data_IF_589033397573
#
_entry.id   IF_589033397573
#
_cell.length_a   1.000
_cell.length_b   1.000
_cell.length_c   1.000
_cell.angle_alpha   90.00
_cell.angle_beta   90.00
_cell.angle_gamma   90.00
#
_symmetry.space_group_name_H-M   'P 1'
#
loop_
_entity.id
_entity.type
_entity.pdbx_description
1 polymer ?
#
# COMPACT_ATOMS: atom_id res chain seq x y z
N UNK A 1 6.85 -4.66 -25.57
CA UNK A 1 7.87 -3.42 -25.60
C UNK A 1 7.75 -3.96 -23.35
N UNK A 2 9.30 -3.90 -23.03
CA UNK A 2 10.06 -3.45 -21.75
C UNK A 2 9.65 -2.59 -21.33
N UNK A 3 8.92 -2.78 -19.70
CA UNK A 3 9.04 -0.77 -19.23
C UNK A 3 10.76 -1.06 -19.00
N UNK A 4 11.18 0.34 -18.98
CA UNK A 4 12.32 0.45 -18.51
C UNK A 4 12.63 0.57 -16.99
N UNK A 5 13.34 -0.77 -16.26
CA UNK A 5 13.64 -0.94 -15.01
C UNK A 5 14.37 0.14 -13.93
N UNK A 6 14.39 1.16 -15.04
CA UNK A 6 15.68 2.16 -14.61
C UNK A 6 14.31 3.16 -14.04
N UNK A 7 13.34 3.26 -14.47
CA UNK A 7 11.91 4.00 -13.77
C UNK A 7 11.55 3.23 -12.63
N UNK A 8 11.26 2.32 -11.97
CA UNK A 8 11.09 1.71 -10.84
C UNK A 8 12.00 1.85 -10.11
N UNK A 9 13.70 1.60 -10.36
CA UNK A 9 14.75 2.12 -9.48
C UNK A 9 14.76 3.63 -9.07
N UNK A 10 14.28 4.71 -10.41
CA UNK A 10 14.97 5.74 -9.64
C UNK A 10 13.34 5.91 -8.36
N UNK A 11 12.54 5.47 -8.49
CA UNK A 11 11.31 5.28 -7.26
C UNK A 11 11.46 5.10 -5.99
N UNK A 12 12.90 4.25 -6.39
CA UNK A 12 13.32 3.51 -5.01
C UNK A 12 14.15 4.75 -4.50
N UNK A 13 14.56 5.54 -4.79
CA UNK A 13 15.72 6.59 -4.46
C UNK A 13 14.55 8.46 -4.27
N UNK A 14 13.15 8.02 -4.47
CA UNK A 14 12.73 9.55 -3.96
C UNK A 14 11.87 9.32 -2.60
N UNK A 15 12.62 10.52 -2.28
CA UNK A 15 12.69 10.61 -0.48
C UNK A 15 10.74 10.55 -0.22
N UNK A 16 10.38 11.01 -0.91
CA UNK A 16 8.16 11.08 -0.48
C UNK A 16 8.02 9.54 -0.91
N UNK A 17 8.45 8.83 -1.97
CA UNK A 17 7.84 7.54 -2.45
C UNK A 17 8.30 6.53 -0.66
N UNK A 18 9.62 6.58 -0.45
CA UNK A 18 9.96 6.15 0.69
C UNK A 18 9.51 6.26 2.02
N UNK A 19 9.16 7.42 2.35
CA UNK A 19 8.25 7.70 3.45
C UNK A 19 6.60 7.22 3.13
N UNK A 20 6.37 7.34 2.06
CA UNK A 20 4.98 6.55 1.85
C UNK A 20 4.99 4.78 2.38
N UNK A 21 6.13 4.75 1.59
CA UNK A 21 5.83 2.90 2.02
C UNK A 21 6.36 2.41 3.52
N UNK A 22 7.55 3.49 3.88
CA UNK A 22 7.73 3.06 5.79
C UNK A 22 6.19 3.31 6.50
N UNK A 23 5.52 4.39 5.45
CA UNK A 23 3.72 5.23 6.79
C UNK A 23 3.04 3.55 6.38
N UNK A 24 2.93 3.25 5.04
CA UNK A 24 2.41 1.86 5.00
C UNK A 24 2.56 0.85 5.55
N UNK A 25 3.63 0.32 6.21
CA UNK A 25 4.47 -0.80 6.57
C UNK A 25 4.15 -0.44 8.26
N UNK A 26 4.50 1.02 8.67
CA UNK A 26 3.98 1.15 10.38
C UNK A 26 2.15 1.00 10.54
N UNK A 27 1.31 1.22 9.36
CA UNK A 27 -0.13 1.06 9.55
C UNK A 27 -0.18 -0.36 9.49
N UNK A 28 0.02 -0.99 8.99
CA UNK A 28 0.34 -2.71 8.75
C UNK A 28 0.44 -3.13 9.88
N UNK A 29 1.61 -3.03 10.48
CA UNK A 29 2.07 -3.24 12.01
C UNK A 29 1.42 -3.19 12.74
N UNK A 30 0.29 -1.70 13.21
CA UNK A 30 -0.08 -1.07 14.26
C UNK A 30 -1.79 -2.03 14.20
N UNK A 31 -2.00 -2.20 12.96
CA UNK A 31 -3.54 -3.02 12.85
C UNK A 31 -2.92 -4.31 12.89
N UNK A 32 -2.03 -4.96 12.45
CA UNK A 32 -1.59 -6.33 13.10
C UNK A 32 -1.24 -6.30 14.29
N UNK A 33 -1.06 -5.53 15.27
CA UNK A 33 -0.88 -5.33 16.52
C UNK A 33 -2.34 -5.37 17.69
N UNK A 34 -3.27 -4.64 16.49
CA UNK A 34 -4.18 -4.10 17.09
C UNK A 34 -5.25 -5.26 17.21
N UNK A 35 -5.50 -6.06 16.25
CA UNK A 35 -6.32 -7.56 15.65
C UNK A 35 -5.67 -8.57 16.29
N UNK A 36 -4.37 -8.61 16.77
CA UNK A 36 -3.70 -10.02 16.94
C UNK A 36 -3.57 -11.13 15.70
N UNK A 37 -3.31 -9.82 14.56
CA UNK A 37 -2.91 -10.73 13.18
C UNK A 37 -1.54 -10.46 12.94
N UNK A 38 -0.94 -11.69 11.48
CA UNK A 38 -0.06 -11.33 10.83
C UNK A 38 0.11 -10.06 10.53
N UNK A 39 1.35 -8.99 10.18
CA UNK A 39 1.02 -7.73 9.53
C UNK A 39 1.07 -8.38 8.16
N UNK A 40 0.98 -9.72 7.45
CA UNK A 40 1.13 -9.66 6.37
C UNK A 40 -0.89 -9.83 6.00
N UNK A 41 -1.27 -10.62 6.47
CA UNK A 41 -3.02 -10.39 6.82
C UNK A 41 -3.27 -8.73 6.83
N UNK A 42 -2.64 -8.09 7.61
CA UNK A 42 -3.44 -6.51 8.04
C UNK A 42 -2.77 -5.99 6.60
N UNK A 43 -1.74 -6.18 5.82
CA UNK A 43 -1.07 -5.38 4.52
C UNK A 43 -2.13 -5.75 3.36
N UNK A 44 -2.75 -7.89 3.62
CA UNK A 44 -3.63 -8.38 2.34
C UNK A 44 -5.00 -7.15 3.05
N UNK A 45 -5.52 -7.03 4.18
CA UNK A 45 -6.75 -6.13 4.37
C UNK A 45 -6.79 -4.80 3.98
N UNK A 46 -5.92 -3.82 4.17
CA UNK A 46 -5.64 -3.01 3.85
C UNK A 46 -5.60 -2.76 2.47
N UNK A 47 -4.79 -3.73 1.44
CA UNK A 47 -4.91 -3.68 -0.09
C UNK A 47 -6.75 -3.77 -0.62
N UNK A 48 -7.13 -4.82 0.16
CA UNK A 48 -8.62 -5.13 -0.03
C UNK A 48 -9.56 -3.99 -0.07
N UNK A 49 -9.23 -2.90 1.25
CA UNK A 49 -10.10 -1.80 1.86
C UNK A 49 -9.59 -0.61 0.66
N UNK A 50 -8.08 -0.37 0.61
CA UNK A 50 -7.81 0.10 -0.94
C UNK A 50 -8.13 0.46 -2.13
N UNK A 51 -8.92 -1.19 -2.88
CA UNK A 51 -9.18 -1.35 -3.73
C UNK A 51 -11.06 -1.60 -3.49
N UNK A 52 -11.48 -1.44 -2.76
CA UNK A 52 -12.57 -1.26 -1.97
C UNK A 52 -13.48 0.34 -2.61
N UNK A 53 -12.72 0.87 -1.52
CA UNK A 53 -12.64 2.39 -1.50
C UNK A 53 -12.57 2.98 -3.22
N UNK A 54 -11.68 2.59 -3.53
CA UNK A 54 -11.41 2.78 -5.42
C UNK A 54 -12.26 2.22 -6.19
N UNK A 55 -12.71 1.27 -5.85
CA UNK A 55 -13.73 1.12 -7.08
C UNK A 55 -15.45 1.55 -6.86
N UNK A 56 -15.62 1.83 -5.50
CA UNK A 56 -16.70 2.69 -5.29
C UNK A 56 -16.38 3.88 -5.10
N UNK A 57 -15.59 4.89 -6.01
CA UNK A 57 -15.63 5.92 -7.02
C UNK A 57 -15.96 5.58 -7.74
N UNK A 58 -16.78 4.75 -8.71
CA UNK A 58 -17.58 4.48 -9.63
C UNK A 58 -19.12 4.21 -9.85
N UNK A 59 -19.82 4.19 -8.50
CA UNK A 59 -21.46 4.39 -8.72
C UNK A 59 -22.05 5.23 -7.52
N UNK A 60 -21.85 6.75 -7.98
CA UNK A 60 -22.65 8.27 -6.91
C UNK A 60 -23.54 8.37 -8.27
N UNK A 61 -24.05 7.79 -9.36
CA UNK A 61 -25.07 8.67 -9.96
C UNK A 61 -26.66 8.14 -10.23
#
# INVERSE_FOLDING_TARGET
MTAPIGGLLSGLTDPKFMAEIAERQRIAAHVAAQMGVTVEEARAALRAFEAETSSDGHTQH
#
